data_IF_878525700246
#
_entry.id   IF_878525700246
#
_cell.length_a   1.000
_cell.length_b   1.000
_cell.length_c   1.000
_cell.angle_alpha   90.00
_cell.angle_beta   90.00
_cell.angle_gamma   90.00
#
_symmetry.space_group_name_H-M   'P 1'
#
loop_
_entity.id
_entity.type
_entity.pdbx_description
1 polymer ?
#
# COMPACT_ATOMS: atom_id res chain seq x y z
N UNK A 1 25.37 -27.06 -8.97
CA UNK A 1 25.20 -25.67 -9.33
C UNK A 1 23.90 -25.37 -8.92
N UNK A 2 23.79 -24.53 -8.03
CA UNK A 2 22.19 -24.13 -6.86
C UNK A 2 21.77 -22.81 -8.04
N UNK A 3 20.80 -22.85 -8.82
CA UNK A 3 20.24 -21.68 -8.95
C UNK A 3 19.30 -21.20 -7.92
N UNK A 4 19.85 -20.14 -7.09
CA UNK A 4 19.44 -19.33 -6.58
C UNK A 4 18.76 -18.42 -7.00
N UNK A 5 17.08 -18.48 -6.66
CA UNK A 5 15.96 -17.90 -7.23
C UNK A 5 16.19 -16.50 -6.66
N UNK A 6 16.21 -15.62 -7.78
CA UNK A 6 16.65 -14.35 -7.08
C UNK A 6 15.54 -13.34 -7.15
N UNK A 7 15.04 -13.56 -5.77
CA UNK A 7 13.98 -12.68 -5.31
C UNK A 7 13.92 -11.25 -6.27
N UNK A 8 12.81 -10.65 -6.99
CA UNK A 8 12.38 -9.63 -7.76
C UNK A 8 12.29 -8.82 -6.48
N UNK A 9 13.10 -8.01 -6.60
CA UNK A 9 13.15 -6.55 -5.44
C UNK A 9 11.99 -5.49 -5.95
N UNK A 10 10.78 -5.50 -5.17
CA UNK A 10 10.05 -4.77 -5.32
C UNK A 10 10.43 -3.12 -5.02
N UNK A 11 10.28 -2.76 -5.87
CA UNK A 11 10.45 -1.18 -5.88
C UNK A 11 9.46 -0.47 -5.72
N UNK A 12 9.34 0.41 -4.41
CA UNK A 12 8.22 1.27 -3.78
C UNK A 12 8.56 2.72 -4.22
N UNK A 13 7.56 3.39 -4.58
CA UNK A 13 7.49 4.68 -5.33
C UNK A 13 6.18 5.35 -4.30
N UNK A 14 6.46 6.44 -3.70
CA UNK A 14 5.47 7.14 -2.80
C UNK A 14 4.63 7.34 -3.84
N UNK A 15 3.52 7.05 -3.67
CA UNK A 15 2.75 7.67 -4.93
C UNK A 15 1.89 9.23 -4.13
N UNK A 16 1.95 10.44 -4.90
CA UNK A 16 2.11 11.68 -4.33
C UNK A 16 0.60 11.66 -5.18
N UNK A 17 -0.32 12.41 -4.20
CA UNK A 17 -2.35 12.54 -4.86
C UNK A 17 -1.73 13.71 -5.17
N UNK A 18 -2.52 13.78 -5.90
CA UNK A 18 -3.69 15.18 -6.29
C UNK A 18 -3.59 16.35 -5.34
N UNK A 19 -3.82 17.52 -5.39
CA UNK A 19 -3.61 19.18 -4.52
C UNK A 19 -4.57 18.87 -4.04
N UNK A 20 -4.82 18.68 -1.82
CA UNK A 20 -5.58 18.87 -1.46
C UNK A 20 -5.50 17.33 -0.83
N UNK A 21 -4.85 16.51 -0.76
CA UNK A 21 -4.54 15.61 -0.44
C UNK A 21 -3.61 14.98 0.70
N UNK A 22 -3.83 15.42 2.23
CA UNK A 22 -2.28 15.34 2.89
C UNK A 22 -1.14 13.99 2.78
N UNK A 23 0.00 14.11 3.05
CA UNK A 23 0.90 13.28 3.04
C UNK A 23 0.68 11.83 3.93
N UNK A 24 -0.09 12.04 5.30
CA UNK A 24 -0.39 10.88 6.12
C UNK A 24 -1.98 10.97 6.60
N UNK A 25 -2.16 9.77 6.13
CA UNK A 25 -3.76 9.49 6.07
C UNK A 25 -3.43 8.00 7.38
N UNK A 26 -4.96 8.49 7.93
CA UNK A 26 -5.56 7.23 8.69
C UNK A 26 -6.77 6.27 7.96
N UNK A 27 -6.72 5.07 8.23
CA UNK A 27 -7.54 4.25 7.56
C UNK A 27 -8.99 4.17 8.87
N UNK A 28 -10.18 4.80 8.63
CA UNK A 28 -10.99 5.04 9.38
C UNK A 28 -12.05 3.73 9.31
N UNK A 29 -12.43 3.06 8.14
CA UNK A 29 -13.31 2.27 7.81
C UNK A 29 -12.43 1.39 6.43
N UNK A 30 -12.95 0.18 6.55
CA UNK A 30 -13.10 -0.53 5.31
C UNK A 30 -13.99 -1.73 5.43
N UNK A 31 -14.84 -1.42 4.22
CA UNK A 31 -16.02 -2.49 4.49
C UNK A 31 -15.84 -2.93 3.22
N UNK A 32 -16.60 -4.11 2.83
CA UNK A 32 -15.80 -5.65 2.20
C UNK A 32 -17.75 -6.20 2.02
N UNK A 33 -18.09 -6.08 0.90
CA UNK A 33 -19.50 -6.66 0.14
C UNK A 33 -19.89 -6.86 -0.92
N UNK A 34 -21.06 -7.27 -1.07
CA UNK A 34 -21.44 -7.21 -2.41
C UNK A 34 -21.50 -6.25 -3.38
N UNK A 35 -21.26 -5.15 -3.16
CA UNK A 35 -21.30 -3.94 -4.00
C UNK A 35 -20.14 -3.13 -4.14
N UNK A 36 -18.83 -3.54 -3.63
CA UNK A 36 -17.75 -4.08 -4.01
C UNK A 36 -16.48 -3.37 -2.17
N UNK A 37 -15.28 -2.86 -2.62
CA UNK A 37 -14.72 -2.15 -1.05
C UNK A 37 -14.69 -0.97 -0.95
N UNK A 38 -14.84 -0.52 -0.22
CA UNK A 38 -14.84 0.81 0.39
C UNK A 38 -13.48 0.98 1.53
N UNK A 39 -12.83 1.46 1.02
CA UNK A 39 -11.71 2.48 2.14
C UNK A 39 -11.99 4.20 2.21
N UNK A 40 -12.18 4.05 3.79
CA UNK A 40 -12.69 5.72 4.13
C UNK A 40 -11.08 6.10 4.99
N UNK A 41 -11.03 7.25 4.86
CA UNK A 41 -9.24 7.73 5.42
C UNK A 41 -9.23 9.04 5.63
N UNK A 42 -9.03 9.60 6.96
CA UNK A 42 -8.59 10.92 7.53
C UNK A 42 -7.64 11.39 7.75
N UNK A 43 -7.39 13.10 7.87
CA UNK A 43 -6.12 13.34 8.19
C UNK A 43 -6.13 13.50 9.99
N UNK A 44 -5.18 13.47 10.16
CA UNK A 44 -4.32 13.54 11.74
C UNK A 44 -5.40 14.63 12.16
N UNK A 45 -6.68 15.21 12.39
CA UNK A 45 -7.66 16.17 12.95
C UNK A 45 -8.85 14.97 13.23
N UNK A 46 -8.77 14.31 12.22
CA UNK A 46 -10.02 12.98 11.89
C UNK A 46 -10.77 13.55 10.87
N UNK A 47 -10.03 14.93 10.13
CA UNK A 47 -11.00 15.22 8.82
C UNK A 47 -11.55 14.34 7.80
N UNK A 48 -12.67 13.54 7.13
CA UNK A 48 -12.16 12.84 6.48
C UNK A 48 -11.86 13.25 4.97
N UNK A 49 -10.95 12.45 4.19
CA UNK A 49 -9.84 13.26 3.19
C UNK A 49 -10.34 12.66 1.81
N UNK A 50 -10.82 11.08 2.04
CA UNK A 50 -10.27 10.31 1.06
C UNK A 50 -11.30 9.55 1.28
N UNK A 51 -12.07 9.01 0.28
CA UNK A 51 -12.74 7.78 0.00
C UNK A 51 -12.34 6.58 -1.58
N UNK A 52 -11.66 5.41 -1.10
CA UNK A 52 -11.19 4.92 -2.15
C UNK A 52 -12.56 3.84 -2.73
N UNK A 53 -13.31 4.01 -3.62
CA UNK A 53 -14.55 2.74 -3.69
C UNK A 53 -14.06 2.16 -5.11
N UNK A 54 -13.48 0.44 -4.58
CA UNK A 54 -14.03 -0.52 -6.02
C UNK A 54 -14.99 -1.30 -5.82
N UNK A 55 -15.63 -0.26 -7.54
CA UNK A 55 -16.47 -0.90 -7.45
C UNK A 55 -16.72 -2.24 -8.34
N UNK A 56 -18.13 -3.16 -8.07
CA UNK A 56 -18.22 -4.70 -8.69
C UNK A 56 -17.43 -5.62 -8.11
N UNK A 57 -16.76 -5.47 -6.73
CA UNK A 57 -15.53 -6.16 -5.85
C UNK A 57 -14.25 -6.08 -6.56
N UNK A 58 -13.26 -6.69 -5.86
CA UNK A 58 -11.82 -6.55 -6.34
C UNK A 58 -11.86 -8.06 -6.80
N UNK A 59 -10.85 -8.29 -7.49
CA UNK A 59 -10.66 -10.21 -7.96
C UNK A 59 -10.37 -10.25 -7.21
N UNK A 60 -8.94 -10.02 -6.52
CA UNK A 60 -7.97 -10.52 -5.28
C UNK A 60 -7.79 -8.98 -4.45
N UNK A 61 -7.73 -8.98 -3.24
CA UNK A 61 -7.00 -8.34 -2.25
C UNK A 61 -6.46 -9.25 -1.08
N UNK A 62 -4.97 -8.88 -0.63
CA UNK A 62 -4.47 -9.64 0.39
C UNK A 62 -4.48 -8.50 1.64
N UNK A 63 -5.30 -8.74 2.80
CA UNK A 63 -4.23 -8.33 4.32
C UNK A 63 -3.10 -9.53 4.09
N UNK A 64 -2.09 -8.61 5.04
CA UNK A 64 -1.23 -9.74 5.05
C UNK A 64 -0.99 -9.84 7.00
N UNK A 65 -0.65 -10.98 7.54
CA UNK A 65 0.02 -11.12 8.52
C UNK A 65 0.84 -10.07 9.25
N UNK A 66 0.66 -9.89 10.41
CA UNK A 66 1.63 -8.89 11.35
C UNK A 66 3.49 -9.38 11.12
N UNK A 67 3.57 -10.36 10.71
CA UNK A 67 4.96 -10.71 10.66
C UNK A 67 5.16 -10.50 9.11
N UNK A 68 4.33 -10.32 8.39
CA UNK A 68 4.75 -10.31 7.00
C UNK A 68 4.99 -8.59 6.97
N UNK A 69 3.84 -7.95 8.34
CA UNK A 69 4.04 -6.50 7.75
C UNK A 69 5.44 -6.04 8.67
N UNK A 70 6.09 -6.85 9.38
CA UNK A 70 6.72 -6.64 10.28
C UNK A 70 8.57 -6.49 8.85
N UNK A 71 8.10 -7.40 8.94
CA UNK A 71 9.28 -8.09 7.18
C UNK A 71 9.45 -6.66 6.09
N UNK A 72 7.86 -6.04 5.72
CA UNK A 72 7.88 -5.14 4.64
C UNK A 72 8.46 -4.01 5.94
N UNK A 73 8.36 -3.70 6.78
CA UNK A 73 8.92 -2.27 7.56
C UNK A 73 10.22 -2.71 7.57
N UNK A 74 11.25 -3.90 7.58
CA UNK A 74 12.76 -3.74 8.08
C UNK A 74 12.90 -3.78 6.64
N UNK A 75 12.38 -4.41 5.57
CA UNK A 75 12.66 -3.95 3.80
C UNK A 75 13.17 -2.67 3.48
N UNK A 76 11.85 -2.27 3.94
CA UNK A 76 11.19 -0.46 3.95
C UNK A 76 12.62 0.82 4.69
N UNK A 77 13.42 0.30 5.68
CA UNK A 77 13.48 0.48 6.17
C UNK A 77 15.39 0.71 5.84
N UNK A 78 15.34 -1.11 5.52
CA UNK A 78 17.00 -0.54 4.67
C UNK A 78 17.31 -0.41 3.68
N UNK A 79 16.00 -0.06 2.84
CA UNK A 79 16.29 0.40 1.22
C UNK A 79 16.33 1.62 1.23
N UNK A 80 15.06 2.70 2.11
CA UNK A 80 14.89 3.86 1.56
C UNK A 80 15.35 4.64 2.92
N UNK A 81 15.38 4.05 4.37
CA UNK A 81 15.65 4.79 5.43
C UNK A 81 13.87 5.35 6.16
N UNK A 82 13.93 5.59 7.27
CA UNK A 82 12.84 5.54 7.92
C UNK A 82 11.71 7.16 7.76
N UNK A 83 12.50 8.05 6.98
CA UNK A 83 12.20 9.43 6.33
C UNK A 83 11.21 8.58 5.34
N UNK A 84 11.22 7.61 4.32
CA UNK A 84 10.46 7.45 3.57
C UNK A 84 8.99 6.66 3.90
N UNK A 85 8.79 6.03 4.70
CA UNK A 85 7.48 5.71 5.09
C UNK A 85 7.16 6.22 6.63
N UNK A 86 7.47 6.86 7.05
CA UNK A 86 6.84 7.88 8.66
C UNK A 86 6.03 8.90 7.87
N UNK A 87 6.27 9.33 7.41
CA UNK A 87 5.64 10.87 6.77
C UNK A 87 5.19 10.68 5.85
N UNK A 88 4.77 9.55 4.91
CA UNK A 88 4.14 9.24 3.53
C UNK A 88 3.21 7.58 3.55
N UNK A 89 1.72 8.52 3.54
CA UNK A 89 1.05 6.38 3.99
C UNK A 89 0.67 6.15 2.29
N UNK A 90 0.64 7.02 0.98
CA UNK A 90 0.75 5.81 -0.33
C UNK A 90 2.08 5.55 -1.06
N UNK A 91 1.52 4.25 -1.12
CA UNK A 91 3.03 4.23 -2.46
C UNK A 91 2.37 3.11 -3.47
N UNK A 92 3.23 3.08 -4.33
CA UNK A 92 3.16 2.94 -5.51
C UNK A 92 4.01 1.46 -6.02
N UNK A 93 3.94 0.40 -6.27
CA UNK A 93 4.82 -1.07 -6.15
C UNK A 93 5.03 -0.44 -7.86
N UNK A 94 6.32 -0.57 -8.39
CA UNK A 94 6.21 -0.64 -9.63
C UNK A 94 6.59 -2.05 -10.45
N UNK A 95 7.72 -2.37 -9.84
CA UNK A 95 8.30 -3.94 -9.91
C UNK A 95 7.13 -5.07 -9.17
N UNK A 96 6.11 -5.07 -8.93
CA UNK A 96 5.27 -6.37 -8.68
C UNK A 96 5.35 -7.50 -9.42
N UNK A 97 5.73 -8.77 -9.07
CA UNK A 97 5.87 -9.74 -9.85
C UNK A 97 5.08 -10.24 -11.01
N UNK A 98 3.27 -9.69 -10.66
CA UNK A 98 2.38 -9.54 -11.90
C UNK A 98 2.37 -9.33 -12.90
N UNK A 99 3.54 -8.28 -13.49
CA UNK A 99 3.83 -8.28 -14.73
C UNK A 99 4.71 -9.14 -15.39
N UNK A 100 5.25 -10.02 -15.30
CA UNK A 100 5.80 -11.08 -16.28
C UNK A 100 4.64 -12.03 -17.28
N UNK A 101 3.36 -12.20 -16.82
CA UNK A 101 2.43 -12.74 -17.42
C UNK A 101 0.99 -12.12 -17.91
N UNK A 102 0.98 -11.17 -18.81
CA UNK A 102 0.41 -10.62 -19.74
C UNK A 102 0.77 -10.36 -21.41
#
# INVERSE_FOLDING_TARGET
>A
MKMIGGRVLEHWERWVPTNGIPSRLYNDTFIDNKEGIVLEFSDEKDKKKMVVKFEKGVLSYRNTDEGSLLRKLNYLEQQYGSDFYSEWTLFKVINSDKERNR
#
